data_IF_790579382621
#
_entry.id   IF_790579382621
#
_cell.length_a   1.000
_cell.length_b   1.000
_cell.length_c   1.000
_cell.angle_alpha   90.00
_cell.angle_beta   90.00
_cell.angle_gamma   90.00
#
_symmetry.space_group_name_H-M   'P 1'
#
loop_
_entity.id
_entity.type
_entity.pdbx_description
1 polymer ?
#
# COMPACT_ATOMS: atom_id res chain seq x y z
N UNK A 1 18.85 7.50 16.92
CA UNK A 1 19.65 6.64 16.40
C UNK A 1 19.71 6.06 15.58
N UNK A 2 20.49 5.07 14.66
CA UNK A 2 20.34 3.88 14.54
C UNK A 2 21.98 3.94 13.46
N UNK A 3 22.66 2.83 13.83
CA UNK A 3 24.03 2.01 13.54
C UNK A 3 23.65 1.15 12.99
N UNK A 4 24.48 0.84 11.76
CA UNK A 4 24.12 -1.05 11.24
C UNK A 4 25.65 -1.33 10.24
N UNK A 5 26.54 -2.40 10.37
CA UNK A 5 27.42 -2.99 10.24
C UNK A 5 28.33 -3.28 11.15
N UNK A 6 29.89 -3.78 10.55
CA UNK A 6 30.34 -4.42 11.29
C UNK A 6 31.05 -3.43 12.49
N UNK A 7 31.12 -3.87 13.73
CA UNK A 7 31.78 -2.98 14.45
C UNK A 7 30.34 -1.93 15.46
N UNK A 8 29.22 -1.54 14.71
CA UNK A 8 28.14 -1.25 15.45
C UNK A 8 27.81 -1.03 16.63
N UNK A 9 28.05 -1.84 17.46
CA UNK A 9 28.59 -2.24 18.68
C UNK A 9 29.39 -1.02 19.03
N UNK A 10 30.34 -1.37 19.26
CA UNK A 10 31.39 -0.80 19.87
C UNK A 10 31.56 1.21 19.12
N UNK A 11 30.81 1.21 17.85
CA UNK A 11 30.75 2.71 17.74
C UNK A 11 29.75 3.31 18.15
N UNK A 12 28.82 2.38 18.11
CA UNK A 12 27.40 3.10 19.29
C UNK A 12 28.33 3.95 20.52
N UNK A 13 28.49 2.33 21.34
CA UNK A 13 28.51 2.77 22.54
C UNK A 13 29.98 3.20 22.62
N UNK A 14 30.16 4.33 21.96
CA UNK A 14 31.61 5.38 22.17
C UNK A 14 30.97 5.91 23.06
N UNK A 15 32.16 6.65 24.20
CA UNK A 15 31.76 7.77 24.90
C UNK A 15 30.34 7.34 26.16
N UNK A 16 29.92 5.89 26.01
CA UNK A 16 28.61 5.65 26.02
C UNK A 16 29.04 4.83 27.59
N UNK A 17 28.68 6.06 29.03
CA UNK A 17 28.84 5.12 30.42
C UNK A 17 27.72 4.18 30.35
N UNK A 18 28.02 2.77 30.66
CA UNK A 18 26.44 2.39 30.68
C UNK A 18 26.60 1.99 32.45
N UNK A 19 24.84 1.99 32.85
CA UNK A 19 24.10 1.52 34.18
C UNK A 19 25.33 0.30 34.47
N UNK A 20 25.45 -0.98 33.97
CA UNK A 20 25.90 -2.29 33.68
C UNK A 20 26.40 -2.46 32.31
N UNK A 21 27.84 -3.19 32.73
CA UNK A 21 28.33 -3.92 31.45
C UNK A 21 27.47 -4.04 30.30
N UNK A 22 27.94 -4.14 28.99
CA UNK A 22 27.59 -4.61 27.99
C UNK A 22 28.16 -6.41 27.82
N UNK A 23 27.33 -6.90 27.65
CA UNK A 23 27.63 -8.43 27.50
C UNK A 23 27.31 -8.49 25.93
N UNK A 24 29.27 -8.40 25.31
CA UNK A 24 29.76 -8.58 24.03
C UNK A 24 29.25 -9.98 23.68
N UNK A 25 28.40 -11.00 24.33
CA UNK A 25 28.61 -12.22 24.25
C UNK A 25 26.99 -12.48 23.87
N UNK A 26 26.06 -11.70 23.77
CA UNK A 26 24.84 -11.65 23.91
C UNK A 26 24.11 -12.05 22.51
N UNK A 27 23.48 -13.38 22.99
CA UNK A 27 23.09 -14.16 21.34
C UNK A 27 21.37 -13.48 20.81
N UNK A 28 20.79 -12.76 22.26
CA UNK A 28 19.27 -11.59 21.97
C UNK A 28 19.68 -10.58 22.15
N UNK A 29 18.75 -9.91 21.45
CA UNK A 29 18.47 -8.34 21.50
C UNK A 29 18.84 -7.69 23.64
N UNK A 30 19.09 -6.94 23.31
CA UNK A 30 19.08 -6.56 24.85
C UNK A 30 18.90 -4.70 25.14
N UNK A 31 19.02 -4.43 25.90
CA UNK A 31 18.96 -2.65 26.07
C UNK A 31 19.55 -2.05 27.08
N UNK A 32 20.76 -1.25 27.15
CA UNK A 32 21.19 -0.70 28.42
C UNK A 32 21.21 0.80 28.33
N UNK A 33 20.74 1.09 29.61
CA UNK A 33 21.02 2.78 29.92
C UNK A 33 21.93 2.93 30.73
N UNK A 34 22.32 4.40 30.05
CA UNK A 34 23.42 4.94 30.51
C UNK A 34 23.45 6.13 30.16
N UNK A 35 24.72 6.97 30.51
CA UNK A 35 24.82 8.38 30.02
C UNK A 35 25.69 8.69 28.92
N UNK A 36 25.66 9.41 28.01
CA UNK A 36 27.12 9.81 26.92
C UNK A 36 27.87 10.96 27.47
N UNK A 37 29.09 10.54 27.47
CA UNK A 37 29.55 11.81 27.75
C UNK A 37 30.12 12.57 26.32
N UNK A 38 29.69 13.08 25.86
CA UNK A 38 29.68 14.29 24.61
C UNK A 38 30.52 15.53 24.89
N UNK A 39 31.65 15.48 23.76
CA UNK A 39 32.42 16.85 24.05
C UNK A 39 31.33 17.74 24.09
N UNK A 40 32.20 19.35 25.12
CA UNK A 40 31.23 20.37 25.45
C UNK A 40 29.96 20.35 25.80
N UNK A 41 29.21 18.87 25.95
CA UNK A 41 28.17 19.40 26.60
C UNK A 41 28.15 18.83 27.85
N UNK A 42 27.74 19.79 28.87
CA UNK A 42 27.08 19.61 30.65
C UNK A 42 25.79 19.86 30.70
N UNK A 43 25.17 19.30 31.90
CA UNK A 43 25.82 17.58 32.50
C UNK A 43 25.89 16.44 31.28
N UNK A 44 26.03 15.15 30.95
CA UNK A 44 25.95 14.40 30.45
C UNK A 44 24.35 14.17 29.68
N UNK A 45 24.73 13.31 28.48
CA UNK A 45 23.07 12.96 28.02
C UNK A 45 22.49 11.55 28.04
N UNK A 46 21.71 11.24 29.26
CA UNK A 46 21.26 10.08 28.91
C UNK A 46 20.52 9.79 28.01
N UNK A 47 20.57 8.26 27.82
CA UNK A 47 20.63 7.37 26.65
C UNK A 47 19.84 6.24 27.17
N UNK A 48 19.26 5.34 26.47
CA UNK A 48 18.71 3.23 26.42
C UNK A 48 19.37 3.63 24.86
N UNK A 49 20.42 2.57 25.05
CA UNK A 49 21.36 1.92 23.75
C UNK A 49 20.82 0.72 23.42
N UNK A 50 19.82 0.18 22.97
CA UNK A 50 19.20 -0.84 22.12
C UNK A 50 20.57 -2.05 21.10
N UNK A 51 20.76 -3.12 21.16
CA UNK A 51 21.67 -3.73 21.09
C UNK A 51 21.19 -5.20 20.27
N UNK A 52 21.27 -4.98 19.00
CA UNK A 52 21.00 -6.47 17.79
C UNK A 52 22.15 -7.13 17.51
N UNK A 53 22.03 -8.76 17.84
CA UNK A 53 23.33 -9.45 17.24
C UNK A 53 22.41 -9.89 15.64
N UNK A 54 23.78 -10.04 15.05
CA UNK A 54 23.47 -10.06 13.32
C UNK A 54 23.33 -12.00 13.98
N UNK A 55 22.60 -12.73 13.09
CA UNK A 55 21.98 -12.19 11.57
C UNK A 55 20.55 -11.48 11.67
N UNK A 56 19.87 -11.85 12.98
CA UNK A 56 18.47 -11.33 13.13
C UNK A 56 18.44 -9.80 13.48
N UNK A 57 18.47 -9.14 12.45
CA UNK A 57 18.09 -7.52 12.54
C UNK A 57 18.01 -6.68 11.19
N UNK A 58 17.16 -5.79 11.18
CA UNK A 58 16.67 -5.18 10.15
C UNK A 58 17.52 -5.30 8.87
N UNK A 59 18.81 -5.30 8.76
CA UNK A 59 20.00 -5.02 7.93
C UNK A 59 20.74 -6.41 7.37
N UNK A 60 20.62 -7.61 8.05
CA UNK A 60 20.95 -9.17 8.52
C UNK A 60 22.69 -8.36 9.30
N UNK A 61 23.34 -7.77 9.91
CA UNK A 61 24.03 -6.83 9.85
C UNK A 61 23.92 -6.93 11.82
N UNK A 62 25.01 -6.39 12.18
CA UNK A 62 25.19 -5.62 13.62
C UNK A 62 24.40 -4.55 13.70
N UNK A 63 23.80 -4.33 14.80
CA UNK A 63 22.48 -3.24 14.49
C UNK A 63 22.31 -2.70 16.35
N UNK A 64 22.73 -1.16 16.53
CA UNK A 64 22.32 -0.42 17.39
C UNK A 64 21.77 0.47 17.32
N UNK A 65 20.84 0.65 18.70
CA UNK A 65 19.78 2.10 18.38
C UNK A 65 20.23 2.91 19.78
N UNK A 66 20.17 4.18 19.46
CA UNK A 66 20.26 5.06 20.64
C UNK A 66 19.22 5.87 20.86
N UNK A 67 18.54 5.84 21.76
CA UNK A 67 17.06 6.50 22.20
C UNK A 67 17.99 7.59 23.21
N UNK A 68 17.53 8.77 22.78
CA UNK A 68 18.06 9.94 23.98
C UNK A 68 16.74 11.27 23.69
N UNK A 69 17.28 12.11 24.04
CA UNK A 69 15.72 13.46 24.38
C UNK A 69 16.00 13.92 23.03
N UNK A 70 14.92 13.69 22.50
CA UNK A 70 14.81 14.12 21.23
C UNK A 70 14.78 15.60 20.46
N UNK A 71 16.01 16.74 21.08
CA UNK A 71 16.52 17.60 21.09
C UNK A 71 17.45 17.94 19.81
N UNK A 72 16.99 18.65 18.58
CA UNK A 72 17.56 18.66 17.72
C UNK A 72 19.08 18.86 17.81
N UNK A 73 19.29 19.69 18.49
CA UNK A 73 21.15 19.92 19.04
C UNK A 73 21.64 18.96 19.81
N UNK A 74 21.21 18.13 20.80
CA UNK A 74 21.90 17.17 21.19
C UNK A 74 21.98 15.49 20.49
N UNK A 75 20.51 15.81 19.52
CA UNK A 75 20.69 14.86 18.21
C UNK A 75 21.93 14.69 17.06
N UNK A 76 22.15 16.22 17.22
CA UNK A 76 23.37 16.57 15.69
C UNK A 76 24.66 16.77 16.53
N UNK A 77 24.58 16.81 18.09
CA UNK A 77 25.98 16.35 18.66
C UNK A 77 26.38 14.74 19.07
N UNK A 78 25.29 13.89 19.16
CA UNK A 78 25.37 12.58 19.49
C UNK A 78 25.50 11.95 17.82
N UNK A 79 25.30 12.50 16.50
CA UNK A 79 25.21 11.69 15.43
C UNK A 79 26.85 12.35 14.99
N UNK A 80 27.11 13.53 15.28
CA UNK A 80 28.60 14.08 14.94
C UNK A 80 29.94 13.16 15.71
N UNK A 81 29.48 13.05 16.87
CA UNK A 81 30.24 11.63 18.11
C UNK A 81 30.24 10.57 17.25
N UNK A 82 29.17 10.22 16.93
CA UNK A 82 29.30 8.50 16.36
C UNK A 82 30.06 8.85 14.73
N UNK A 83 29.60 9.94 14.08
CA UNK A 83 30.74 9.62 13.00
C UNK A 83 31.75 9.63 12.99
N UNK A 84 32.42 10.34 14.26
CA UNK A 84 33.97 10.57 14.78
C UNK A 84 34.11 9.39 15.06
N UNK A 85 33.74 8.72 15.74
CA UNK A 85 34.00 7.33 16.09
C UNK A 85 34.13 6.42 14.85
N UNK A 86 34.02 6.27 13.92
CA UNK A 86 34.04 5.15 12.41
C UNK A 86 33.30 5.26 12.08
N UNK A 87 32.04 5.86 12.49
CA UNK A 87 30.54 5.67 11.43
C UNK A 87 30.74 6.58 10.09
N UNK A 88 30.16 6.29 9.35
CA UNK A 88 29.72 6.74 7.72
C UNK A 88 27.96 7.21 7.98
N UNK A 89 27.56 8.20 7.51
CA UNK A 89 26.31 8.77 7.12
C UNK A 89 25.85 7.93 6.23
N UNK A 90 25.00 7.39 6.45
CA UNK A 90 24.26 6.86 5.36
C UNK A 90 23.31 7.22 4.25
N UNK A 91 23.04 6.76 3.38
CA UNK A 91 22.67 7.22 2.13
C UNK A 91 20.71 7.24 2.08
N UNK A 92 20.13 7.58 1.48
CA UNK A 92 18.96 7.37 1.34
C UNK A 92 18.41 5.42 1.44
N UNK A 93 17.70 5.39 2.00
CA UNK A 93 17.32 4.19 1.76
C UNK A 93 18.44 3.11 2.21
N UNK A 94 19.44 2.96 2.41
CA UNK A 94 20.53 2.21 2.79
C UNK A 94 20.48 1.54 3.83
N UNK A 95 19.52 1.54 4.58
CA UNK A 95 19.59 0.33 5.78
C UNK A 95 18.32 -0.48 5.12
N UNK A 96 17.08 -0.51 4.17
CA UNK A 96 16.51 -1.43 3.26
C UNK A 96 17.33 -1.76 2.31
N UNK A 97 17.86 -1.28 2.07
CA UNK A 97 18.86 -1.12 0.46
C UNK A 97 19.80 -2.89 1.51
N UNK A 98 20.20 -2.64 2.46
CA UNK A 98 21.18 -3.44 3.13
C UNK A 98 20.11 -4.96 3.79
N UNK A 99 18.91 -4.51 4.09
CA UNK A 99 18.05 -5.74 4.58
C UNK A 99 17.81 -6.49 2.88
N UNK A 100 17.83 -5.69 1.72
CA UNK A 100 17.21 -6.73 0.57
C UNK A 100 18.59 -6.90 0.04
N UNK A 101 19.98 -6.85 0.20
CA UNK A 101 21.18 -7.51 0.05
C UNK A 101 21.45 -8.42 0.39
N UNK A 102 21.26 -8.78 1.60
CA UNK A 102 21.40 -9.68 2.92
C UNK A 102 20.13 -11.21 2.91
N UNK A 103 19.46 -11.06 1.96
CA UNK A 103 18.79 -11.78 1.29
C UNK A 103 17.08 -11.85 2.92
N UNK A 104 17.31 -10.69 3.44
CA UNK A 104 16.24 -10.86 4.75
C UNK A 104 14.78 -10.33 3.96
N UNK A 105 15.10 -9.50 3.19
CA UNK A 105 13.70 -8.94 2.68
C UNK A 105 13.72 -9.39 0.90
N UNK A 106 13.08 -9.48 0.07
CA UNK A 106 13.06 -8.63 -1.35
C UNK A 106 12.91 -7.66 -1.53
N UNK A 107 12.60 -7.45 -3.30
CA UNK A 107 12.33 -5.62 -3.76
C UNK A 107 11.40 -5.45 -3.32
N UNK A 108 10.35 -6.18 -3.77
CA UNK A 108 8.57 -5.76 -3.04
C UNK A 108 8.74 -5.76 -2.32
N UNK A 109 9.27 -6.53 -0.89
CA UNK A 109 8.96 -6.14 0.61
C UNK A 109 9.65 -4.53 1.08
N UNK A 110 10.95 -4.66 0.22
CA UNK A 110 11.90 -3.27 0.22
C UNK A 110 11.01 -2.01 -0.02
N UNK A 111 10.25 -2.24 -1.48
CA UNK A 111 9.38 -0.94 -1.97
C UNK A 111 7.96 -1.07 -1.13
N UNK A 112 7.98 -2.17 -0.31
CA UNK A 112 6.24 -1.98 0.39
C UNK A 112 7.00 -1.12 1.78
N UNK A 113 7.77 -1.09 2.36
CA UNK A 113 8.31 -0.19 3.51
C UNK A 113 8.15 1.16 3.25
N UNK A 114 8.58 1.59 1.85
CA UNK A 114 8.62 2.76 1.51
C UNK A 114 6.97 3.53 1.27
N UNK A 115 5.83 2.58 0.63
CA UNK A 115 4.32 2.65 1.18
C UNK A 115 3.90 2.48 1.81
N UNK A 116 4.16 1.90 3.07
CA UNK A 116 3.59 2.31 4.62
C UNK A 116 3.88 3.58 4.58
N UNK A 117 5.51 4.08 5.11
CA UNK A 117 5.74 5.52 5.11
C UNK A 117 4.97 5.97 4.51
N UNK A 118 4.42 6.17 3.33
CA UNK A 118 4.27 7.38 2.35
C UNK A 118 2.28 7.34 2.15
N UNK A 119 2.02 6.19 2.84
CA UNK A 119 0.42 6.28 2.58
C UNK A 119 -0.11 7.37 3.50
N UNK A 120 -0.81 8.39 3.04
CA UNK A 120 -1.93 9.00 3.14
C UNK A 120 -3.30 8.99 3.42
N UNK A 121 -3.57 7.22 3.44
CA UNK A 121 -5.35 6.58 3.68
C UNK A 121 -4.69 5.25 4.16
N UNK A 122 -5.95 5.02 5.05
CA UNK A 122 -6.14 3.62 5.17
C UNK A 122 -6.01 2.69 4.11
N UNK A 123 -6.62 2.91 3.19
CA UNK A 123 -6.62 1.48 2.02
C UNK A 123 -4.55 1.58 1.97
N UNK A 124 -4.41 2.21 1.51
CA UNK A 124 -3.07 2.49 0.74
C UNK A 124 -2.14 2.09 2.01
N UNK A 125 -2.35 2.19 3.32
CA UNK A 125 -1.38 1.47 4.02
C UNK A 125 -1.95 0.08 4.38
N UNK A 126 -3.38 -0.51 4.02
CA UNK A 126 -3.04 -1.75 3.95
C UNK A 126 -2.98 -2.51 2.91
N UNK A 127 -3.07 -2.31 1.77
CA UNK A 127 -2.04 -2.22 0.80
C UNK A 127 -0.76 -2.65 0.91
N UNK A 128 0.13 -1.26 1.44
CA UNK A 128 1.24 -2.08 1.61
C UNK A 128 1.54 -2.63 2.53
N UNK A 129 1.04 -2.69 3.85
CA UNK A 129 0.98 -3.84 4.60
C UNK A 129 0.63 -5.20 4.30
N UNK A 130 0.10 -5.58 3.37
CA UNK A 130 -0.08 -6.86 2.38
C UNK A 130 1.29 -7.29 2.01
N UNK A 131 0.98 -6.30 1.23
CA UNK A 131 2.64 -6.41 0.11
C UNK A 131 3.52 -6.55 0.84
N UNK A 132 4.20 -5.70 2.13
CA UNK A 132 5.17 -5.67 3.78
C UNK A 132 4.70 -7.39 4.09
N UNK A 133 3.77 -8.05 4.18
CA UNK A 133 3.61 -9.60 4.71
C UNK A 133 4.23 -10.33 3.35
N UNK A 134 4.42 -10.01 2.17
CA UNK A 134 4.76 -11.19 1.30
C UNK A 134 3.53 -11.31 0.32
N UNK A 135 2.44 -10.72 0.38
CA UNK A 135 1.64 -11.18 -0.37
C UNK A 135 1.61 -11.02 -1.84
N UNK A 136 2.51 -10.26 -2.04
CA UNK A 136 3.16 -10.67 -3.79
C UNK A 136 4.10 -11.66 -4.14
N UNK A 137 5.15 -11.49 -3.08
CA UNK A 137 6.44 -12.31 -3.37
C UNK A 137 5.69 -14.05 -3.39
N UNK A 138 5.28 -14.74 -2.17
CA UNK A 138 4.89 -16.08 -2.39
C UNK A 138 3.60 -16.41 -3.37
N UNK A 139 2.81 -15.57 -4.04
CA UNK A 139 2.53 -16.36 -5.45
C UNK A 139 3.42 -16.23 -6.36
N UNK A 140 4.91 -14.92 -6.30
CA UNK A 140 6.09 -15.03 -7.64
C UNK A 140 7.02 -15.84 -7.50
N UNK A 141 7.15 -16.98 -6.01
CA UNK A 141 7.54 -17.94 -5.68
C UNK A 141 7.33 -19.21 -6.23
N UNK A 142 6.16 -19.55 -6.13
CA UNK A 142 5.65 -20.67 -6.21
C UNK A 142 5.53 -20.47 -7.52
N UNK A 143 5.23 -19.96 -8.45
CA UNK A 143 5.29 -19.69 -10.19
C UNK A 143 6.69 -20.19 -10.76
N UNK A 144 7.99 -18.94 -10.27
CA UNK A 144 9.00 -19.36 -10.50
C UNK A 144 9.45 -21.15 -10.64
N UNK A 145 8.83 -21.55 -9.09
CA UNK A 145 9.74 -22.68 -8.50
C UNK A 145 8.99 -23.92 -9.45
N UNK A 146 7.41 -23.97 -10.03
CA UNK A 146 6.69 -24.74 -10.83
C UNK A 146 7.84 -24.83 -12.46
N UNK A 147 7.83 -23.01 -13.25
CA UNK A 147 8.89 -22.92 -13.82
C UNK A 147 9.82 -23.77 -14.01
N UNK A 148 10.81 -24.12 -13.11
CA UNK A 148 11.92 -24.30 -12.97
C UNK A 148 11.54 -25.99 -13.05
N UNK A 149 10.76 -26.51 -12.54
CA UNK A 149 10.61 -27.99 -12.46
C UNK A 149 10.39 -28.15 -13.98
N UNK A 150 9.55 -27.40 -14.66
CA UNK A 150 8.86 -27.38 -16.39
C UNK A 150 10.07 -27.55 -17.02
N UNK A 151 11.55 -26.37 -17.11
CA UNK A 151 12.49 -25.92 -17.62
C UNK A 151 13.69 -27.50 -16.96
N UNK A 152 13.39 -28.12 -16.18
CA UNK A 152 14.56 -29.02 -15.80
C UNK A 152 13.61 -30.55 -16.53
N UNK A 153 12.41 -30.64 -16.60
CA UNK A 153 11.95 -31.50 -16.79
C UNK A 153 12.40 -31.50 -18.88
N UNK A 154 12.63 -30.33 -19.56
CA UNK A 154 12.57 -29.95 -20.73
C UNK A 154 14.23 -30.31 -21.11
N UNK A 155 14.71 -30.03 -19.65
CA UNK A 155 16.14 -30.17 -20.67
C UNK A 155 16.51 -31.83 -20.46
N UNK A 156 16.08 -32.17 -19.67
CA UNK A 156 16.61 -33.74 -18.97
C UNK A 156 15.88 -34.72 -20.42
N UNK A 157 14.91 -33.75 -21.10
CA UNK A 157 14.34 -34.42 -22.20
C UNK A 157 15.69 -34.16 -23.72
N UNK A 158 16.17 -33.12 -23.41
CA UNK A 158 17.41 -32.55 -24.24
C UNK A 158 18.75 -33.51 -24.28
N UNK A 159 18.73 -34.07 -23.02
CA UNK A 159 20.39 -34.42 -22.66
C UNK A 159 20.19 -35.75 -23.40
N UNK A 160 19.38 -36.42 -23.38
CA UNK A 160 18.68 -37.74 -23.52
C UNK A 160 18.09 -38.66 -25.03
N UNK A 161 18.10 -37.18 -25.91
CA UNK A 161 17.68 -38.12 -27.47
C UNK A 161 18.77 -38.61 -28.09
N UNK A 162 18.52 -40.36 -28.18
CA UNK A 162 18.51 -40.29 -29.98
C UNK A 162 17.47 -40.41 -30.61
N UNK A 163 16.61 -39.88 -31.47
CA UNK A 163 15.66 -39.42 -32.44
C UNK A 163 14.49 -39.41 -32.17
N UNK A 164 14.52 -40.98 -31.88
CA UNK A 164 12.96 -42.06 -32.20
C UNK A 164 12.08 -42.26 -30.97
N UNK A 165 12.01 -41.26 -29.71
CA UNK A 165 10.32 -41.41 -29.08
C UNK A 165 10.34 -39.81 -28.26
N UNK A 166 9.79 -39.00 -29.18
CA UNK A 166 9.38 -38.20 -28.76
C UNK A 166 7.94 -38.24 -28.63
N UNK A 167 7.43 -38.60 -27.28
CA UNK A 167 6.16 -38.90 -26.65
C UNK A 167 4.97 -37.34 -27.17
N UNK A 168 4.30 -37.72 -28.06
CA UNK A 168 3.17 -36.84 -28.20
C UNK A 168 2.30 -35.84 -26.88
N UNK A 169 1.73 -37.01 -26.34
CA UNK A 169 1.12 -36.81 -25.21
C UNK A 169 1.54 -36.20 -24.10
N UNK A 170 2.74 -36.23 -23.94
CA UNK A 170 4.21 -35.67 -22.92
C UNK A 170 4.24 -34.01 -23.65
N UNK A 171 4.36 -33.79 -24.75
CA UNK A 171 3.84 -32.50 -25.51
C UNK A 171 3.11 -31.51 -25.29
N UNK A 172 1.71 -32.01 -25.65
CA UNK A 172 0.75 -31.24 -25.46
C UNK A 172 0.12 -31.61 -23.54
N UNK A 173 0.61 -32.36 -23.02
CA UNK A 173 0.63 -31.77 -21.68
C UNK A 173 1.52 -30.46 -20.92
N UNK A 174 2.53 -31.00 -21.73
CA UNK A 174 3.38 -29.65 -21.07
C UNK A 174 3.19 -28.00 -21.61
N UNK A 175 2.62 -28.29 -23.17
CA UNK A 175 1.76 -26.93 -23.87
C UNK A 175 0.76 -26.73 -22.30
N UNK A 176 -0.44 -27.22 -22.10
CA UNK A 176 -1.52 -27.07 -21.30
C UNK A 176 -1.02 -26.70 -19.84
N UNK A 177 0.47 -26.96 -19.30
CA UNK A 177 0.65 -26.28 -17.81
C UNK A 177 1.62 -25.02 -18.60
N UNK A 178 1.98 -24.69 -19.36
CA UNK A 178 2.87 -23.80 -19.62
C UNK A 178 1.41 -22.45 -19.97
N UNK A 179 0.71 -22.83 -20.49
CA UNK A 179 -1.19 -22.27 -20.85
C UNK A 179 -1.47 -21.75 -19.41
N UNK A 180 -1.00 -22.75 -18.64
CA UNK A 180 -2.20 -22.40 -17.20
C UNK A 180 -1.44 -21.73 -16.19
N UNK A 181 0.40 -21.33 -16.69
CA UNK A 181 1.07 -20.50 -15.82
C UNK A 181 1.08 -19.29 -16.18
N UNK A 182 0.76 -18.92 -17.63
CA UNK A 182 0.60 -17.35 -18.44
C UNK A 182 -1.01 -17.28 -17.70
N UNK A 183 -1.53 -17.82 -17.96
CA UNK A 183 -2.76 -17.24 -16.81
C UNK A 183 -3.01 -17.34 -15.26
N UNK A 184 -2.16 -17.66 -15.03
CA UNK A 184 -1.87 -17.57 -13.55
C UNK A 184 -1.08 -16.07 -13.12
N UNK A 185 -0.37 -15.97 -14.34
CA UNK A 185 0.50 -14.74 -14.32
C UNK A 185 -0.25 -13.55 -14.20
N UNK A 186 -1.18 -13.36 -15.63
CA UNK A 186 -2.34 -12.73 -16.07
C UNK A 186 -2.61 -12.80 -14.74
N UNK A 187 -3.70 -13.68 -14.26
CA UNK A 187 -4.76 -13.15 -12.97
C UNK A 187 -3.50 -12.13 -11.86
N UNK A 188 -2.15 -12.30 -11.68
CA UNK A 188 -1.47 -11.93 -10.63
C UNK A 188 -0.95 -10.31 -11.16
N UNK A 189 -0.80 -10.25 -12.15
CA UNK A 189 -0.89 -8.93 -13.00
C UNK A 189 -2.51 -8.31 -12.91
N UNK A 190 -3.42 -8.80 -13.52
CA UNK A 190 -4.61 -8.04 -13.19
C UNK A 190 -4.99 -7.81 -11.34
N UNK A 191 -4.59 -8.58 -10.74
CA UNK A 191 -4.61 -8.35 -9.20
C UNK A 191 -3.65 -7.25 -8.42
N UNK A 192 -2.90 -6.82 -9.42
CA UNK A 192 -2.01 -5.82 -9.02
C UNK A 192 -2.99 -4.39 -10.07
N UNK A 193 -2.79 -4.95 -11.43
CA UNK A 193 -3.74 -3.55 -11.80
C UNK A 193 -4.99 -3.11 -11.28
N UNK A 194 -5.51 -4.21 -10.82
CA UNK A 194 -7.30 -3.78 -10.32
C UNK A 194 -6.66 -3.47 -8.70
N UNK A 195 -5.54 -3.83 -8.08
CA UNK A 195 -4.70 -2.57 -6.82
C UNK A 195 -4.49 -1.06 -7.27
N UNK A 196 -4.15 -1.01 -8.33
CA UNK A 196 -4.06 0.52 -8.91
C UNK A 196 -5.42 0.43 -9.12
N UNK A 197 -6.79 0.05 -9.80
CA UNK A 197 -7.86 0.61 -10.30
C UNK A 197 -8.74 0.12 -9.88
N UNK A 198 -9.12 -1.01 -8.64
CA UNK A 198 -10.00 -1.18 -8.30
C UNK A 198 -10.31 -1.88 -6.85
N UNK A 199 -11.08 -1.70 -5.77
CA UNK A 199 -11.91 -1.78 -6.20
C UNK A 199 -13.53 -2.00 -5.22
N UNK A 200 -13.53 -1.07 -3.64
CA UNK A 200 -14.89 -0.59 -4.06
C UNK A 200 -15.51 0.26 -5.09
N UNK A 201 -16.64 0.59 -5.10
CA UNK A 201 -16.61 1.74 -5.66
C UNK A 201 -16.40 2.89 -5.15
N UNK A 202 -15.66 4.24 -5.48
CA UNK A 202 -15.36 4.89 -4.60
C UNK A 202 -16.45 5.23 -3.35
N UNK A 203 -16.09 5.93 -2.61
CA UNK A 203 -17.16 5.45 -1.12
C UNK A 203 -17.52 7.32 -0.84
N UNK A 204 -18.81 7.38 -0.69
CA UNK A 204 -19.14 9.02 -0.69
C UNK A 204 -20.29 9.20 0.01
N UNK A 205 -20.06 9.43 1.04
CA UNK A 205 -20.34 9.61 2.34
C UNK A 205 -20.93 11.00 2.74
N UNK A 206 -22.59 10.92 2.84
CA UNK A 206 -23.46 12.05 3.41
C UNK A 206 -23.27 11.95 4.90
N UNK A 207 -22.45 12.99 5.56
CA UNK A 207 -22.22 13.35 6.50
C UNK A 207 -22.84 15.12 6.81
N UNK A 208 -23.30 14.95 8.32
CA UNK A 208 -24.18 16.42 8.44
C UNK A 208 -25.20 16.06 9.69
N UNK A 209 -25.26 17.30 10.30
CA UNK A 209 -26.54 17.62 11.80
C UNK A 209 -27.65 16.53 11.37
N UNK A 210 -28.35 15.86 12.27
CA UNK A 210 -29.30 15.38 11.88
C UNK A 210 -30.52 16.60 11.43
N UNK A 211 -31.60 16.33 10.82
CA UNK A 211 -32.46 17.23 10.05
C UNK A 211 -31.95 17.69 9.00
N UNK A 212 -30.78 17.77 8.28
CA UNK A 212 -29.91 18.06 7.52
C UNK A 212 -30.32 18.10 6.19
N UNK A 213 -31.58 17.00 6.09
CA UNK A 213 -31.75 16.35 4.40
C UNK A 213 -30.63 15.58 4.00
N UNK A 214 -30.15 14.94 4.75
CA UNK A 214 -29.24 13.33 3.94
C UNK A 214 -29.91 12.61 3.15
N UNK A 215 -31.03 11.89 3.93
CA UNK A 215 -32.06 10.47 3.56
C UNK A 215 -32.54 11.20 2.23
N UNK A 216 -32.94 12.40 2.53
CA UNK A 216 -34.29 12.61 1.13
C UNK A 216 -33.17 12.83 -0.34
N UNK A 217 -31.70 13.61 0.40
CA UNK A 217 -30.51 13.73 -0.50
C UNK A 217 -30.04 12.61 -1.42
N UNK A 218 -29.78 11.64 -0.37
CA UNK A 218 -29.35 10.26 -1.27
C UNK A 218 -30.50 9.47 -1.65
N UNK A 219 -31.39 9.56 -1.50
CA UNK A 219 -32.75 8.88 -2.38
C UNK A 219 -33.14 9.59 -3.53
N UNK A 220 -32.75 10.95 -3.86
CA UNK A 220 -32.70 12.33 -4.69
C UNK A 220 -31.58 11.62 -5.67
N UNK A 221 -29.97 11.30 -4.89
CA UNK A 221 -29.24 11.33 -5.98
C UNK A 221 -29.44 9.74 -6.81
N UNK A 222 -29.78 8.57 -6.35
CA UNK A 222 -29.91 7.40 -6.74
C UNK A 222 -31.23 7.43 -7.72
N UNK A 223 -32.36 8.39 -7.97
CA UNK A 223 -33.03 8.28 -8.90
C UNK A 223 -34.25 7.55 -9.43
N UNK A 224 -34.60 7.17 -10.40
CA UNK A 224 -35.31 6.15 -11.11
C UNK A 224 -34.59 4.96 -11.22
N UNK A 225 -33.24 4.89 -11.93
CA UNK A 225 -32.15 3.66 -11.95
C UNK A 225 -31.97 2.56 -10.93
N UNK A 226 -33.07 2.31 -10.97
CA UNK A 226 -32.28 0.89 -10.01
C UNK A 226 -31.90 0.12 -10.46
N UNK A 227 -30.45 -0.07 -10.78
CA UNK A 227 -29.98 -1.11 -10.40
C UNK A 227 -29.74 -1.67 -9.38
N UNK A 228 -30.87 -3.32 -8.85
CA UNK A 228 -30.94 -3.99 -8.28
C UNK A 228 -30.51 -3.86 -6.79
N UNK A 229 -30.69 -3.37 -5.81
CA UNK A 229 -30.70 -3.50 -4.41
C UNK A 229 -30.55 -4.79 -3.70
N UNK A 230 -29.56 -5.61 -3.65
CA UNK A 230 -29.27 -7.00 -2.96
C UNK A 230 -29.55 -6.85 -1.84
N UNK A 231 -30.78 -7.27 -1.03
CA UNK A 231 -31.15 -7.66 0.20
C UNK A 231 -30.40 -9.05 0.75
N UNK A 232 -29.07 -9.25 0.78
CA UNK A 232 -28.24 -10.12 1.44
C UNK A 232 -28.63 -9.29 2.91
N UNK A 233 -29.46 -10.31 3.39
CA UNK A 233 -29.66 -10.84 4.92
C UNK A 233 -28.54 -11.32 5.65
N UNK A 234 -27.89 -10.68 5.83
CA UNK A 234 -27.09 -11.11 7.32
C UNK A 234 -25.94 -9.75 7.29
N UNK A 235 -26.36 -8.69 7.46
CA UNK A 235 -25.07 -7.60 7.51
C UNK A 235 -25.80 -6.61 8.55
N UNK A 236 -25.51 -6.90 9.56
CA UNK A 236 -25.70 -5.60 10.86
C UNK A 236 -26.36 -3.65 10.56
N UNK A 237 -27.89 -4.05 11.08
CA UNK A 237 -28.77 -3.32 10.59
C UNK A 237 -28.40 -1.57 10.70
N UNK A 238 -27.57 -1.47 10.44
CA UNK A 238 -26.82 0.24 10.59
C UNK A 238 -25.87 1.45 10.05
N UNK A 239 -26.49 0.94 8.33
CA UNK A 239 -26.25 2.14 7.41
C UNK A 239 -26.40 2.07 6.30
N UNK A 240 -27.13 2.74 5.47
CA UNK A 240 -27.86 2.38 4.59
C UNK A 240 -26.84 2.92 3.11
N UNK A 241 -26.28 2.08 2.03
CA UNK A 241 -25.59 2.23 0.97
C UNK A 241 -26.25 1.58 -0.23
N UNK A 242 -25.66 2.31 -1.40
CA UNK A 242 -26.25 2.02 -2.64
C UNK A 242 -25.18 2.48 -3.92
N UNK A 243 -25.13 2.05 -4.71
CA UNK A 243 -24.81 2.15 -6.09
C UNK A 243 -25.21 3.61 -7.02
N UNK A 244 -24.42 4.55 -7.24
CA UNK A 244 -24.92 5.70 -7.99
C UNK A 244 -23.86 6.03 -8.65
N UNK A 245 -24.85 6.15 -10.16
CA UNK A 245 -23.74 7.11 -11.11
C UNK A 245 -23.65 8.65 -11.14
N UNK A 246 -22.58 8.73 -10.91
CA UNK A 246 -21.96 10.41 -11.04
C UNK A 246 -21.05 11.01 -12.13
N UNK A 247 -22.11 11.27 -13.28
CA UNK A 247 -21.81 11.91 -14.36
C UNK A 247 -20.61 10.69 -14.99
N UNK A 248 -20.82 9.71 -15.05
CA UNK A 248 -20.79 8.08 -15.72
C UNK A 248 -19.52 7.72 -14.90
N UNK A 249 -19.33 7.95 -14.01
CA UNK A 249 -18.58 7.58 -12.57
C UNK A 249 -19.40 6.97 -11.66
N UNK A 250 -19.11 5.45 -11.44
CA UNK A 250 -20.15 4.98 -10.58
C UNK A 250 -19.52 4.86 -8.75
N UNK A 251 -19.96 4.56 -7.86
CA UNK A 251 -20.29 5.05 -6.66
C UNK A 251 -20.89 4.87 -5.73
N UNK A 252 -19.97 4.27 -4.43
CA UNK A 252 -21.03 3.62 -3.51
C UNK A 252 -21.56 4.97 -2.74
N UNK A 253 -22.56 4.82 -2.92
CA UNK A 253 -23.06 6.21 -1.83
C UNK A 253 -24.00 5.55 -0.50
N UNK A 254 -23.35 6.13 0.68
CA UNK A 254 -23.50 6.29 2.17
C UNK A 254 -24.13 7.24 2.85
N UNK A 255 -25.50 6.64 3.44
CA UNK A 255 -26.27 7.73 4.21
C UNK A 255 -25.95 7.12 5.60
N UNK A 256 -25.36 8.42 6.50
CA UNK A 256 -24.86 8.18 7.73
C UNK A 256 -26.36 8.43 8.79
N UNK A 257 -27.59 8.40 8.19
CA UNK A 257 -28.49 8.44 9.21
C UNK A 257 -29.13 7.54 9.50
N UNK A 258 -29.38 6.69 8.59
CA UNK A 258 -29.86 5.23 9.38
C UNK A 258 -29.90 4.93 10.69
N UNK A 259 -28.59 5.52 11.57
CA UNK A 259 -28.82 5.07 12.60
C UNK A 259 -29.70 6.24 13.89
N UNK A 260 -30.90 6.32 13.57
CA UNK A 260 -31.99 6.95 14.57
C UNK A 260 -32.29 5.48 15.51
N UNK A 261 -31.48 5.68 16.69
CA UNK A 261 -32.22 4.73 18.05
C UNK A 261 -33.74 5.49 18.01
N UNK A 262 -34.97 4.42 18.20
CA UNK A 262 -35.87 5.24 18.51
C UNK A 262 -35.59 5.77 19.84
N UNK A 263 -35.93 6.97 20.03
CA UNK A 263 -35.90 7.72 21.78
C UNK A 263 -34.99 9.56 21.33
N UNK A 264 -35.07 9.73 22.24
CA UNK A 264 -34.99 11.48 21.83
C UNK A 264 -33.43 12.23 22.48
N UNK A 265 -32.89 10.92 22.39
CA UNK A 265 -31.54 10.89 22.75
C UNK A 265 -30.20 10.27 21.58
N UNK A 266 -29.70 11.73 20.92
CA UNK A 266 -28.52 10.79 20.18
C UNK A 266 -27.31 10.10 20.87
N UNK A 267 -27.00 9.22 20.90
CA UNK A 267 -26.19 8.46 22.01
C UNK A 267 -24.52 8.72 21.15
N UNK A 268 -23.92 9.19 22.29
CA UNK A 268 -22.06 9.36 21.49
C UNK A 268 -21.57 8.23 20.56
N UNK A 269 -22.18 7.01 20.73
CA UNK A 269 -22.09 5.97 20.07
C UNK A 269 -22.47 6.39 18.68
N UNK A 270 -23.78 6.95 18.16
CA UNK A 270 -23.79 7.28 16.87
C UNK A 270 -23.11 8.18 16.06
N UNK A 271 -22.84 9.65 17.30
CA UNK A 271 -21.59 10.23 16.42
C UNK A 271 -20.52 9.25 16.35
N UNK A 272 -19.69 8.98 17.03
CA UNK A 272 -18.64 8.15 16.76
C UNK A 272 -18.63 7.42 15.23
N UNK A 273 -20.10 6.66 15.31
CA UNK A 273 -19.68 6.10 13.94
C UNK A 273 -19.38 6.61 12.54
N UNK A 274 -20.67 7.93 13.48
CA UNK A 274 -20.51 8.90 11.98
C UNK A 274 -19.43 9.55 11.43
N UNK A 275 -18.41 9.62 12.58
CA UNK A 275 -17.11 10.08 12.40
C UNK A 275 -16.31 8.60 11.67
N UNK A 276 -16.38 7.55 12.50
CA UNK A 276 -15.99 6.61 11.46
C UNK A 276 -16.11 6.44 9.83
N UNK A 277 -17.27 6.58 9.57
CA UNK A 277 -17.96 6.53 8.21
C UNK A 277 -17.14 7.94 7.37
N UNK A 278 -17.32 8.65 7.91
CA UNK A 278 -16.59 9.66 7.27
C UNK A 278 -15.12 9.90 6.52
N UNK A 279 -14.18 9.03 8.40
CA UNK A 279 -13.15 8.94 7.86
C UNK A 279 -12.56 7.84 6.62
N UNK A 280 -13.51 7.09 6.14
CA UNK A 280 -13.96 5.69 5.40
C UNK A 280 -13.66 6.15 4.38
N UNK A 281 -14.29 7.66 4.05
CA UNK A 281 -14.75 8.29 2.55
C UNK A 281 -13.90 8.95 1.84
N UNK A 282 -14.20 8.26 0.33
CA UNK A 282 -13.02 9.07 -0.66
C UNK A 282 -13.64 10.47 -0.93
N UNK A 283 -14.95 10.99 -0.77
CA UNK A 283 -15.64 12.08 -1.14
C UNK A 283 -16.50 11.99 0.43
N UNK A 284 -16.52 13.40 1.18
CA UNK A 284 -17.20 13.58 2.07
C UNK A 284 -18.23 14.90 1.58
N UNK A 285 -19.87 14.55 1.41
CA UNK A 285 -20.57 15.27 1.23
C UNK A 285 -21.22 16.14 2.57
N UNK A 286 -20.66 17.34 3.11
CA UNK A 286 -21.13 17.93 4.14
C UNK A 286 -22.06 18.74 3.70
N UNK A 287 -23.16 18.02 4.54
CA UNK A 287 -24.87 18.72 4.22
C UNK A 287 -25.23 19.17 5.06
N UNK A 288 -25.88 20.27 5.16
CA UNK A 288 -26.35 21.61 5.91
C UNK A 288 -27.85 22.16 5.32
N UNK A 289 -28.30 22.39 6.35
CA UNK A 289 -29.80 23.48 5.44
C UNK A 289 -30.23 24.05 6.54
N UNK A 290 -31.17 25.14 6.18
CA UNK A 290 -31.31 26.56 7.45
C UNK A 290 -31.89 25.79 8.57
N UNK A 291 -32.56 24.73 9.03
CA UNK A 291 -32.80 24.35 10.01
C UNK A 291 -32.16 23.58 11.32
N UNK A 292 -30.79 23.60 10.42
CA UNK A 292 -29.89 22.26 11.07
C UNK A 292 -28.65 23.02 12.01
N UNK A 293 -28.49 22.66 12.83
CA UNK A 293 -27.05 23.11 13.40
C UNK A 293 -26.28 23.17 12.76
N UNK A 294 -25.39 24.58 13.37
CA UNK A 294 -24.17 25.01 12.29
C UNK A 294 -23.30 23.62 12.44
N UNK A 295 -22.07 22.84 11.20
CA UNK A 295 -21.31 22.34 11.84
C UNK A 295 -20.14 22.62 11.45
N UNK A 296 -19.05 22.37 11.85
CA UNK A 296 -17.76 22.65 12.02
C UNK A 296 -16.67 21.56 10.91
N UNK A 297 -16.77 21.88 9.73
CA UNK A 297 -16.46 21.10 8.57
C UNK A 297 -15.05 20.43 8.40
N UNK A 298 -14.07 19.93 8.39
CA UNK A 298 -12.86 20.07 8.03
C UNK A 298 -12.56 20.57 6.56
N UNK A 299 -12.11 21.72 6.00
CA UNK A 299 -11.71 22.12 5.28
C UNK A 299 -10.76 21.51 4.36
N UNK A 300 -10.92 20.32 4.25
CA UNK A 300 -9.72 19.13 3.48
C UNK A 300 -10.56 19.07 1.99
N UNK A 301 -9.47 18.55 1.03
CA UNK A 301 -10.00 18.81 -0.14
C UNK A 301 -11.14 17.76 -0.98
N UNK A 302 -11.08 17.15 -0.02
CA UNK A 302 -12.44 15.59 -0.14
C UNK A 302 -13.44 15.85 0.46
N UNK A 303 -13.69 17.35 1.06
CA UNK A 303 -14.88 17.38 1.32
C UNK A 303 -15.78 18.41 0.55
N UNK A 304 -17.04 18.22 -0.32
CA UNK A 304 -17.88 18.99 -0.54
C UNK A 304 -19.26 19.44 -0.23
N UNK A 305 -19.02 20.95 0.29
CA UNK A 305 -20.13 21.18 1.09
C UNK A 305 -21.21 21.63 0.11
N UNK A 306 -22.78 20.67 0.84
CA UNK A 306 -23.60 20.81 0.19
C UNK A 306 -25.10 21.51 0.88
N UNK A 307 -25.63 22.36 0.51
CA UNK A 307 -26.65 22.95 1.07
C UNK A 307 -28.02 22.34 0.38
N UNK A 308 -28.51 22.00 1.37
CA UNK A 308 -29.37 20.51 0.95
C UNK A 308 -30.91 21.21 0.69
N UNK A 309 -31.50 22.05 1.42
CA UNK A 309 -33.00 23.12 1.33
C UNK A 309 -32.93 24.23 0.97
N UNK A 310 -32.22 24.07 -1.04
CA UNK A 310 -31.89 25.55 -1.29
C UNK A 310 -33.65 26.13 -1.30
N UNK A 311 -34.42 25.53 -1.47
CA UNK A 311 -35.82 25.86 -1.75
C UNK A 311 -36.01 26.70 -0.71
N UNK A 312 -36.14 26.33 0.72
CA UNK A 312 -36.26 26.76 2.17
C UNK A 312 -35.61 27.96 2.35
N UNK A 313 -34.24 27.99 2.29
CA UNK A 313 -33.36 29.24 2.77
C UNK A 313 -32.27 29.18 2.10
N UNK A 314 -31.76 30.19 1.62
CA UNK A 314 -30.06 30.06 1.00
C UNK A 314 -28.57 29.90 2.06
N UNK A 315 -28.12 29.51 1.66
CA UNK A 315 -26.74 29.01 2.36
C UNK A 315 -26.55 30.46 2.88
N UNK A 316 -25.65 30.73 4.32
CA UNK A 316 -25.22 31.88 4.87
C UNK A 316 -23.90 32.40 3.91
N UNK A 317 -24.10 33.81 3.82
CA UNK A 317 -22.67 34.39 3.15
C UNK A 317 -21.20 34.36 4.04
N UNK A 318 -20.17 33.92 3.18
CA UNK A 318 -19.06 33.88 3.82
C UNK A 318 -17.94 32.90 3.89
N UNK A 319 -18.84 31.71 3.28
CA UNK A 319 -18.33 30.38 4.07
C UNK A 319 -17.23 29.64 3.20
N UNK A 320 -17.50 29.43 2.09
CA UNK A 320 -16.92 28.81 0.59
C UNK A 320 -18.10 28.70 -0.23
N UNK A 321 -17.51 27.91 -1.46
CA UNK A 321 -18.74 27.49 -2.09
C UNK A 321 -18.83 26.37 -1.71
N UNK A 322 -20.57 26.89 -2.15
CA UNK A 322 -21.89 25.37 -1.48
C UNK A 322 -22.09 25.12 -2.64
N UNK A 323 -22.52 24.11 -3.04
CA UNK A 323 -23.36 23.58 -4.23
C UNK A 323 -24.89 23.10 -3.35
N UNK A 324 -25.31 23.98 -3.89
CA UNK A 324 -26.94 23.69 -3.67
C UNK A 324 -27.83 23.46 -4.02
N UNK A 325 -28.27 22.36 -3.46
CA UNK A 325 -29.68 21.56 -4.17
C UNK A 325 -30.85 21.69 -3.43
N UNK A 326 -31.83 20.90 -4.15
CA UNK A 326 -33.19 20.61 -3.26
C UNK A 326 -33.83 19.49 -3.63
N UNK A 327 -33.75 18.18 -2.98
CA UNK A 327 -34.73 17.15 -3.05
C UNK A 327 -35.55 17.31 -3.74
N UNK A 328 -36.60 17.56 -2.64
CA UNK A 328 -38.35 18.71 -2.84
C UNK A 328 -38.34 19.08 -4.19
N UNK A 329 -37.13 19.69 -4.66
CA UNK A 329 -37.74 20.69 -6.25
C UNK A 329 -36.47 19.76 -7.37
N UNK A 330 -36.19 18.81 -7.25
CA UNK A 330 -35.38 18.56 -7.76
C UNK A 330 -33.72 19.20 -8.55
N UNK A 331 -33.35 19.75 -8.09
CA UNK A 331 -32.64 21.36 -8.31
C UNK A 331 -31.41 20.71 -7.71
N UNK A 332 -30.22 20.93 -8.28
CA UNK A 332 -28.34 21.10 -8.22
C UNK A 332 -28.12 19.68 -8.01
N UNK A 333 -28.80 18.37 -8.28
CA UNK A 333 -28.35 17.18 -8.41
C UNK A 333 -27.27 16.81 -9.00
N UNK A 334 -27.60 17.47 -10.68
CA UNK A 334 -26.32 17.09 -11.68
C UNK A 334 -25.09 18.06 -11.35
N UNK A 335 -25.49 19.43 -10.95
CA UNK A 335 -23.90 20.06 -10.23
C UNK A 335 -23.35 19.15 -9.43
N UNK A 336 -24.11 18.88 -7.72
CA UNK A 336 -23.31 17.91 -7.16
C UNK A 336 -22.68 16.37 -7.38
N UNK A 337 -23.66 15.64 -8.78
CA UNK A 337 -22.91 14.66 -9.42
C UNK A 337 -21.98 14.90 -10.32
N UNK A 338 -21.76 16.36 -10.87
CA UNK A 338 -20.49 16.32 -11.65
C UNK A 338 -19.46 16.93 -10.67
N UNK A 339 -19.72 17.22 -9.31
CA UNK A 339 -18.89 17.80 -8.50
C UNK A 339 -17.97 16.82 -7.71
N UNK A 340 -18.81 15.86 -7.62
CA UNK A 340 -18.31 14.08 -6.92
C UNK A 340 -17.85 13.66 -8.03
N UNK A 341 -17.80 13.77 -9.46
CA UNK A 341 -17.08 12.76 -10.19
C UNK A 341 -15.72 13.46 -10.42
N UNK A 342 -16.18 15.10 -10.87
CA UNK A 342 -14.36 16.13 -10.76
C UNK A 342 -13.58 15.54 -9.70
N UNK A 343 -13.93 15.41 -8.24
CA UNK A 343 -13.17 15.41 -6.52
C UNK A 343 -12.81 13.58 -7.33
N UNK A 344 -12.95 12.44 -7.47
CA UNK A 344 -13.15 11.16 -7.87
C UNK A 344 -11.82 11.45 -8.99
N UNK A 345 -11.82 11.42 -10.07
CA UNK A 345 -11.20 11.79 -11.32
C UNK A 345 -9.55 12.57 -10.93
N UNK A 346 -9.44 13.88 -9.82
CA UNK A 346 -8.64 14.08 -9.46
C UNK A 346 -7.76 13.09 -8.59
N UNK A 347 -8.21 12.23 -7.98
CA UNK A 347 -7.71 11.04 -6.92
C UNK A 347 -6.98 10.37 -7.86
N UNK A 348 -7.92 9.58 -9.05
CA UNK A 348 -7.40 8.91 -10.13
C UNK A 348 -6.03 9.31 -10.80
N UNK A 349 -6.27 10.62 -10.75
CA UNK A 349 -4.87 11.25 -11.50
C UNK A 349 -3.80 11.03 -10.63
N UNK A 350 -4.01 10.57 -9.50
CA UNK A 350 -1.96 10.53 -8.69
C UNK A 350 -1.90 8.74 -9.63
N UNK A 351 -0.19 9.02 -9.94
CA UNK A 351 0.43 7.81 -10.56
C UNK A 351 0.44 7.16 -9.30
N UNK A 352 0.02 5.38 -10.30
CA UNK A 352 0.08 3.93 -9.71
C UNK A 352 1.47 4.04 -9.19
N UNK A 353 1.71 2.97 -7.89
CA UNK A 353 2.82 3.09 -7.11
C UNK A 353 3.87 2.67 -8.21
N UNK A 354 4.96 3.48 -8.34
CA UNK A 354 5.75 2.97 -9.98
C UNK A 354 6.33 1.76 -9.55
N UNK A 355 6.42 1.08 -8.32
CA UNK A 355 6.53 -0.24 -8.21
C UNK A 355 4.98 -1.39 -8.35
N UNK A 356 4.33 -0.97 -8.19
CA UNK A 356 3.00 -1.86 -8.91
C UNK A 356 2.99 -1.72 -10.54
N UNK A 357 3.33 -0.83 -11.47
CA UNK A 357 3.67 -0.52 -12.87
C UNK A 357 4.77 -1.50 -13.09
N UNK A 358 6.19 -1.64 -11.83
CA UNK A 358 7.49 -2.37 -12.43
C UNK A 358 6.70 -3.68 -12.51
N UNK A 359 6.18 -4.41 -11.85
CA UNK A 359 5.84 -5.65 -11.16
C UNK A 359 5.34 -5.92 -11.97
N UNK A 360 4.07 -5.12 -12.60
CA UNK A 360 2.95 -5.71 -13.63
C UNK A 360 3.38 -5.88 -14.86
N UNK A 361 4.41 -4.74 -15.12
CA UNK A 361 4.91 -4.85 -16.54
C UNK A 361 5.82 -6.19 -16.49
N UNK A 362 6.83 -6.86 -15.78
CA UNK A 362 7.06 -8.16 -15.23
C UNK A 362 6.89 -9.08 -15.53
N UNK A 363 5.74 -9.23 -14.87
CA UNK A 363 4.56 -9.61 -14.58
C UNK A 363 3.98 -10.21 -16.41
N UNK A 364 3.65 -9.32 -16.98
CA UNK A 364 3.27 -9.63 -18.35
C UNK A 364 4.06 -10.33 -19.73
N UNK A 365 5.20 -9.34 -19.35
CA UNK A 365 5.99 -10.39 -20.28
C UNK A 365 6.56 -11.43 -20.14
N UNK A 366 6.75 -12.03 -18.86
CA UNK A 366 6.68 -13.12 -18.59
C UNK A 366 5.48 -14.03 -18.59
N UNK A 367 4.36 -13.49 -18.80
CA UNK A 367 3.03 -14.39 -19.37
C UNK A 367 3.30 -14.68 -21.09
N UNK A 368 4.18 -13.15 -21.62
CA UNK A 368 4.21 -13.31 -22.73
C UNK A 368 4.86 -14.61 -23.13
N UNK A 369 6.13 -14.68 -22.58
CA UNK A 369 7.15 -15.60 -23.25
C UNK A 369 6.68 -16.93 -22.97
N UNK A 370 5.74 -17.35 -21.56
CA UNK A 370 5.13 -18.89 -21.96
C UNK A 370 3.93 -18.92 -22.65
N UNK A 371 3.52 -18.04 -23.39
CA UNK A 371 2.56 -18.03 -24.27
C UNK A 371 3.39 -18.21 -25.55
N UNK A 372 4.39 -17.38 -25.95
CA UNK A 372 5.35 -18.20 -26.96
C UNK A 372 5.87 -19.67 -26.61
N UNK A 373 5.94 -19.88 -25.42
CA UNK A 373 6.63 -20.99 -25.32
C UNK A 373 5.52 -22.22 -25.63
N UNK A 374 4.11 -22.07 -25.16
CA UNK A 374 3.20 -22.49 -25.49
C UNK A 374 2.81 -22.64 -27.26
N UNK A 375 2.60 -21.58 -28.13
CA UNK A 375 2.65 -21.53 -29.48
C UNK A 375 4.03 -22.01 -29.99
N UNK A 376 5.11 -22.39 -29.42
CA UNK A 376 5.97 -22.53 -30.38
C UNK A 376 5.81 -24.27 -30.50
N UNK A 377 6.00 -24.89 -29.00
CA UNK A 377 5.35 -26.20 -28.44
C UNK A 377 4.55 -27.02 -29.36
N UNK A 378 3.07 -25.71 -29.50
CA UNK A 378 1.88 -26.17 -30.52
C UNK A 378 2.30 -26.63 -32.35
N UNK A 379 3.17 -25.22 -32.56
CA UNK A 379 3.79 -25.55 -33.68
C UNK A 379 4.76 -26.89 -34.04
N UNK A 380 4.98 -27.47 -33.14
CA UNK A 380 6.22 -28.74 -33.06
C UNK A 380 7.47 -27.79 -33.21
N UNK A 381 8.07 -26.66 -32.83
CA UNK A 381 9.28 -26.15 -32.56
C UNK A 381 10.09 -27.38 -31.79
N UNK A 382 11.78 -27.06 -31.73
CA UNK A 382 12.59 -27.55 -30.86
C UNK A 382 12.20 -27.02 -29.72
N UNK A 383 13.12 -28.06 -28.92
CA UNK A 383 12.43 -28.10 -27.14
C UNK A 383 13.57 -26.82 -26.95
N UNK A 384 14.80 -26.73 -27.55
CA UNK A 384 15.76 -25.64 -27.33
C UNK A 384 14.71 -24.17 -27.38
N UNK A 385 14.02 -23.65 -28.23
CA UNK A 385 13.93 -22.73 -28.27
C UNK A 385 12.40 -22.67 -27.54
N UNK A 386 11.79 -23.52 -27.33
CA UNK A 386 11.01 -23.53 -25.68
C UNK A 386 11.27 -23.20 -24.25
N UNK A 387 12.79 -23.71 -24.30
CA UNK A 387 13.82 -23.63 -22.85
C UNK A 387 14.25 -22.31 -23.23
N UNK A 388 14.05 -21.69 -24.25
CA UNK A 388 14.49 -19.89 -24.15
C UNK A 388 13.73 -18.96 -23.80
N UNK A 389 12.09 -19.40 -24.13
CA UNK A 389 11.42 -18.74 -23.66
C UNK A 389 10.64 -18.96 -22.37
N UNK A 390 10.99 -20.22 -21.29
CA UNK A 390 11.07 -20.41 -20.34
C UNK A 390 12.27 -19.52 -19.40
N UNK A 391 13.52 -19.55 -19.97
CA UNK A 391 14.53 -18.81 -18.95
C UNK A 391 14.17 -17.25 -19.43
N UNK A 392 13.33 -16.68 -20.49
CA UNK A 392 13.04 -15.89 -20.53
C UNK A 392 12.06 -14.85 -19.32
N UNK A 393 11.18 -15.84 -19.30
CA UNK A 393 9.77 -15.91 -18.13
C UNK A 393 10.33 -16.06 -16.72
N UNK A 394 11.60 -16.78 -16.58
CA UNK A 394 12.33 -16.89 -15.17
C UNK A 394 13.27 -15.64 -14.48
N UNK A 395 13.96 -15.00 -15.98
CA UNK A 395 14.16 -13.89 -16.19
C UNK A 395 13.48 -12.68 -15.94
N UNK A 396 12.56 -12.72 -16.04
CA UNK A 396 11.31 -11.55 -16.05
C UNK A 396 10.95 -11.78 -14.43
N UNK A 397 10.67 -12.97 -13.41
CA UNK A 397 10.00 -13.17 -12.68
C UNK A 397 11.52 -12.75 -11.63
N UNK A 398 12.49 -12.73 -12.25
CA UNK A 398 13.24 -12.42 -11.33
C UNK A 398 13.53 -11.01 -11.07
N UNK A 399 13.13 -10.64 -12.04
CA UNK A 399 12.94 -8.97 -11.63
C UNK A 399 11.75 -8.08 -10.96
N UNK A 400 11.43 -8.81 -10.81
CA UNK A 400 9.96 -9.13 -9.76
C UNK A 400 10.10 -9.15 -8.40
N UNK A 401 11.10 -9.89 -7.75
CA UNK A 401 11.64 -10.45 -6.73
C UNK A 401 13.35 -9.37 -6.49
N UNK A 402 13.57 -9.18 -7.37
CA UNK A 402 14.91 -8.48 -7.25
C UNK A 402 16.49 -9.27 -7.27
N UNK A 403 16.04 -10.79 -7.42
CA UNK A 403 16.82 -11.52 -7.52
C UNK A 403 17.81 -10.69 -8.88
N UNK A 404 17.30 -10.48 -9.93
CA UNK A 404 18.61 -9.91 -11.38
C UNK A 404 17.45 -8.19 -11.41
N UNK A 405 18.53 -7.56 -10.71
CA UNK A 405 18.74 -6.07 -10.88
C UNK A 405 19.62 -5.49 -11.09
N UNK A 406 19.70 -4.66 -12.44
CA UNK A 406 20.67 -3.60 -12.09
C UNK A 406 20.91 -2.54 -11.39
N UNK A 407 22.24 -2.31 -10.79
CA UNK A 407 22.14 -0.90 -9.53
C UNK A 407 21.76 -0.49 -9.94
N UNK A 408 21.45 0.63 -11.26
CA UNK A 408 21.28 1.94 -11.53
C UNK A 408 19.51 1.92 -10.92
N UNK A 409 18.51 0.96 -11.05
CA UNK A 409 17.73 0.42 -11.14
C UNK A 409 17.38 0.30 -9.70
N UNK A 410 18.18 -0.01 -9.00
CA UNK A 410 18.07 0.05 -7.18
C UNK A 410 18.94 1.45 -6.41
N UNK A 411 19.58 1.77 -7.41
CA UNK A 411 19.66 3.02 -6.97
C UNK A 411 18.53 4.42 -6.78
N UNK A 412 17.87 4.23 -8.41
CA UNK A 412 16.62 5.16 -8.32
C UNK A 412 15.57 4.80 -7.21
N UNK A 413 15.07 3.32 -7.00
CA UNK A 413 14.00 3.50 -5.96
C UNK A 413 14.58 3.63 -4.48
N UNK A 414 15.66 3.40 -3.94
CA UNK A 414 16.50 3.76 -3.01
C UNK A 414 16.76 5.24 -2.27
N UNK A 415 17.22 5.74 -3.88
CA UNK A 415 16.53 6.78 -4.01
C UNK A 415 15.83 8.08 -3.52
N UNK A 416 14.55 7.64 -3.29
CA UNK A 416 13.14 7.84 -2.72
C UNK A 416 12.87 7.91 -1.58
N UNK A 417 14.02 6.89 -0.73
CA UNK A 417 13.82 6.78 0.88
C UNK A 417 14.46 7.88 1.51
N UNK A 418 13.86 8.34 2.47
CA UNK A 418 13.99 8.90 3.70
C UNK A 418 15.65 8.64 4.10
N UNK A 419 16.67 9.31 4.09
CA UNK A 419 17.89 8.85 5.32
C UNK A 419 17.25 8.52 6.75
N UNK A 420 18.61 7.24 7.23
CA UNK A 420 17.42 6.69 7.99
C UNK A 420 16.91 5.04 7.61
N UNK A 421 16.27 4.90 6.60
CA UNK A 421 15.55 3.71 6.43
C UNK A 421 16.43 3.05 5.69
#
# INVERSE_FOLDING_TARGET
MRVSGPGAWRIATAGFEPDRPIDESASRPFVVRGTYRLPGLRPGLPAEVALWPAPRTYTGQELAEVHAPGSPPLLSRLLAHVLASGARPARPGEFTLRAFLSGRIDLTRAEAVLGVIDARDPRRLDDALEQLAGGLSGPVLALRDRLLDLLAHLEAGLDFVDEADVDPIGRAALAADLSREADALDALADRLGRRDRSGDAPRVVLAGPPNAGKSRLFNAMLGDDHAIVSPLAGTTRDTLSAPCACDGVLVELVDTAGVEAAGDAISAEAQARAASEADRADVVLACSSGDSPPIDLPGDERTIRVWTKGDAAPPPPGDGPWIVTSAAASTGLDELKRAVAAAIRRRESEPASPTSARCRDSLLRAAASLRAASGSMAAGAGDELIAFDLRSALDDLAEVTGAVVADDVLDRIFARFCIGK
#
